data_IF_882889530621
#
_entry.id   IF_882889530621
#
_cell.length_a   1.000
_cell.length_b   1.000
_cell.length_c   1.000
_cell.angle_alpha   90.00
_cell.angle_beta   90.00
_cell.angle_gamma   90.00
#
_symmetry.space_group_name_H-M   'P 1'
#
loop_
_entity.id
_entity.type
_entity.pdbx_description
1 polymer ?
#
# COMPACT_ATOMS: atom_id res chain seq x y z
N UNK A 1 -42.57 50.32 -8.39
CA UNK A 1 -41.54 49.73 -9.04
C UNK A 1 -40.82 48.64 -7.61
N UNK A 2 -41.18 47.61 -8.16
CA UNK A 2 -40.79 46.57 -7.54
C UNK A 2 -39.82 45.59 -7.70
N UNK A 3 -38.55 46.25 -7.01
CA UNK A 3 -37.36 45.20 -6.73
C UNK A 3 -37.62 43.96 -6.53
N UNK A 4 -37.39 42.74 -7.12
CA UNK A 4 -37.07 41.70 -6.70
C UNK A 4 -36.20 41.03 -6.33
N UNK A 5 -35.72 41.13 -5.32
CA UNK A 5 -34.33 40.25 -4.93
C UNK A 5 -34.57 38.93 -5.65
N UNK A 6 -33.62 38.68 -6.06
CA UNK A 6 -33.40 37.16 -6.55
C UNK A 6 -32.42 36.55 -5.54
N UNK A 7 -32.50 35.77 -4.43
CA UNK A 7 -31.64 35.00 -3.85
C UNK A 7 -30.93 33.88 -4.03
N UNK A 8 -29.97 33.38 -4.45
CA UNK A 8 -29.28 32.81 -5.22
C UNK A 8 -28.65 31.91 -4.12
N UNK A 9 -29.30 31.17 -4.36
CA UNK A 9 -28.78 29.80 -3.02
C UNK A 9 -27.67 28.80 -3.77
N UNK A 10 -26.59 29.51 -2.67
CA UNK A 10 -25.54 28.28 -3.11
C UNK A 10 -25.05 27.30 -2.57
N UNK A 11 -25.70 26.04 -3.06
CA UNK A 11 -25.59 24.71 -2.72
C UNK A 11 -24.12 24.95 -2.20
N UNK A 12 -23.98 24.53 -1.11
CA UNK A 12 -22.53 23.86 -0.75
C UNK A 12 -21.89 22.48 -1.37
N UNK A 13 -21.83 22.02 -2.11
CA UNK A 13 -21.61 20.68 -2.47
C UNK A 13 -20.64 20.16 -1.72
N UNK A 14 -20.65 19.56 -0.26
CA UNK A 14 -19.47 18.83 0.55
C UNK A 14 -19.27 17.35 -0.19
N UNK A 15 -18.39 18.41 -1.29
CA UNK A 15 -17.45 16.79 -1.93
C UNK A 15 -17.06 15.80 -0.71
N UNK A 16 -17.32 14.92 0.00
CA UNK A 16 -16.90 13.61 0.70
C UNK A 16 -15.53 13.30 0.17
N UNK A 17 -14.48 13.87 0.23
CA UNK A 17 -13.17 13.29 0.45
C UNK A 17 -13.16 12.30 0.70
N UNK A 18 -13.10 10.96 0.00
CA UNK A 18 -13.00 9.68 0.50
C UNK A 18 -11.33 9.88 0.84
N UNK A 19 -10.94 10.44 2.22
CA UNK A 19 -9.58 10.12 2.52
C UNK A 19 -8.90 9.15 2.26
N UNK A 20 -8.01 8.44 1.48
CA UNK A 20 -7.54 7.34 1.25
C UNK A 20 -6.87 6.88 2.78
N UNK A 21 -7.11 5.48 2.79
CA UNK A 21 -7.06 5.02 4.41
C UNK A 21 -5.51 5.00 4.45
N UNK A 22 -4.96 5.95 5.31
CA UNK A 22 -3.92 5.28 5.58
C UNK A 22 -2.02 5.67 4.54
N UNK A 23 -2.61 6.58 3.60
CA UNK A 23 -1.18 6.81 2.65
C UNK A 23 -0.46 7.23 3.61
N UNK A 24 0.58 6.70 4.10
CA UNK A 24 1.89 7.51 5.06
C UNK A 24 2.89 7.23 4.63
N UNK A 25 3.88 8.51 4.59
CA UNK A 25 5.22 8.32 4.00
C UNK A 25 5.78 7.61 5.04
N UNK A 26 7.30 6.98 4.92
CA UNK A 26 7.74 5.97 5.68
C UNK A 26 8.78 6.64 7.14
N UNK A 27 8.27 7.68 7.33
CA UNK A 27 8.90 8.40 8.42
C UNK A 27 7.83 8.44 9.62
N UNK A 28 6.33 8.32 8.64
CA UNK A 28 5.10 8.27 9.69
C UNK A 28 4.99 7.29 10.08
N UNK A 29 5.31 6.28 9.14
CA UNK A 29 4.78 4.61 9.18
C UNK A 29 5.64 4.09 10.61
N UNK A 30 7.55 4.33 11.45
CA UNK A 30 7.84 3.94 11.72
C UNK A 30 6.99 4.82 13.31
N UNK A 31 5.86 5.71 13.65
CA UNK A 31 5.52 6.29 14.90
C UNK A 31 4.41 5.73 14.94
N UNK A 32 3.42 4.68 14.33
CA UNK A 32 2.24 3.82 14.53
C UNK A 32 2.84 2.85 15.41
N UNK A 33 1.71 2.68 16.38
CA UNK A 33 1.54 2.18 17.78
C UNK A 33 0.45 1.02 17.80
N UNK A 34 0.02 0.49 16.53
CA UNK A 34 -0.78 -0.72 16.40
C UNK A 34 -0.18 -1.90 15.49
N UNK A 35 -1.05 -2.67 15.37
CA UNK A 35 -0.68 -3.23 13.80
C UNK A 35 -1.37 -3.53 13.49
N UNK A 36 -3.02 -3.04 13.45
CA UNK A 36 -4.03 -3.02 12.68
C UNK A 36 -3.79 -1.56 11.81
N UNK A 37 -3.32 -0.65 12.61
CA UNK A 37 -2.43 0.54 11.37
C UNK A 37 -1.34 0.25 10.39
N UNK A 38 -0.84 -0.50 10.67
CA UNK A 38 0.60 -1.15 9.72
C UNK A 38 -0.54 -1.74 8.93
N UNK A 39 -1.75 -2.55 9.28
CA UNK A 39 -2.00 -3.67 7.93
C UNK A 39 -2.61 -2.47 7.18
N UNK A 40 -3.49 -1.26 8.03
CA UNK A 40 -4.20 -0.59 7.08
C UNK A 40 -3.22 0.03 5.97
N UNK A 41 -1.96 0.48 6.15
CA UNK A 41 -0.98 1.52 5.02
C UNK A 41 -0.35 0.52 4.16
N UNK A 42 -0.22 -1.04 4.71
CA UNK A 42 -0.02 -1.69 4.03
C UNK A 42 -0.99 -2.09 2.85
N UNK A 43 -2.06 -2.34 3.22
CA UNK A 43 -3.10 -2.49 2.45
C UNK A 43 -3.67 -1.63 1.47
N UNK A 44 -3.45 -0.19 1.99
CA UNK A 44 -3.92 1.06 0.94
C UNK A 44 -2.60 1.58 0.35
N UNK A 45 -1.55 1.06 0.40
CA UNK A 45 -0.42 0.57 -0.82
C UNK A 45 -0.21 -0.25 -1.94
N UNK A 46 -0.69 -1.75 -0.96
CA UNK A 46 -0.15 -3.06 -2.37
C UNK A 46 -1.38 -3.01 -2.84
N UNK A 47 -2.64 -3.05 -2.43
CA UNK A 47 -4.02 -3.36 -2.99
C UNK A 47 -4.06 -3.12 -4.96
N UNK A 48 -3.97 -1.29 -4.73
CA UNK A 48 -3.85 -1.21 -6.20
C UNK A 48 -3.05 -1.62 -7.45
N UNK A 49 -1.51 -1.58 -6.76
CA UNK A 49 -0.58 -2.68 -7.54
C UNK A 49 -0.68 -4.17 -7.38
N UNK A 50 -1.11 -4.45 -6.77
CA UNK A 50 -2.01 -6.40 -6.85
C UNK A 50 -2.73 -6.33 -7.74
N UNK A 51 -3.39 -5.17 -8.28
CA UNK A 51 -4.69 -5.26 -9.30
C UNK A 51 -3.69 -5.88 -11.13
N UNK A 52 -2.40 -5.41 -11.24
CA UNK A 52 -1.70 -5.11 -11.86
C UNK A 52 -0.82 -6.46 -12.79
N UNK A 53 -0.82 -7.38 -11.41
CA UNK A 53 -0.27 -8.95 -11.53
C UNK A 53 -0.58 -9.12 -13.09
N UNK A 54 0.31 -9.81 -13.82
CA UNK A 54 -0.04 -10.40 -14.87
C UNK A 54 -0.39 -9.29 -15.92
N UNK A 55 -0.16 -8.25 -16.19
CA UNK A 55 -0.41 -7.57 -17.39
C UNK A 55 0.67 -6.98 -17.98
N UNK A 56 0.94 -7.11 -19.48
CA UNK A 56 2.00 -8.06 -20.37
C UNK A 56 3.13 -6.89 -20.04
N UNK A 57 2.82 -5.53 -20.27
CA UNK A 57 3.70 -4.43 -19.74
C UNK A 57 3.23 -3.32 -18.90
N UNK A 58 4.30 -2.64 -17.93
CA UNK A 58 4.06 -1.43 -17.57
C UNK A 58 4.47 -0.26 -17.66
N UNK A 59 3.81 0.61 -17.60
CA UNK A 59 3.63 2.14 -17.87
C UNK A 59 4.85 2.92 -17.02
N UNK A 60 5.70 3.95 -16.82
CA UNK A 60 6.71 4.87 -16.37
C UNK A 60 6.09 4.87 -14.97
N UNK A 61 4.48 5.26 -15.27
CA UNK A 61 3.75 5.46 -13.77
C UNK A 61 3.66 4.09 -12.39
N UNK A 62 3.77 3.23 -13.58
CA UNK A 62 3.61 1.80 -12.73
C UNK A 62 5.02 1.49 -12.01
N UNK A 63 5.86 1.49 -12.60
CA UNK A 63 7.51 1.49 -12.40
C UNK A 63 7.99 2.56 -11.11
N UNK A 64 7.48 3.63 -11.18
CA UNK A 64 7.32 4.28 -9.84
C UNK A 64 6.52 4.43 -8.66
N UNK A 65 5.32 3.60 -9.01
CA UNK A 65 4.50 3.36 -7.77
C UNK A 65 5.39 1.45 -7.23
N UNK A 66 5.76 0.73 -8.20
CA UNK A 66 6.49 -0.38 -7.71
C UNK A 66 7.76 -0.17 -6.65
N UNK A 67 8.17 0.88 -7.38
CA UNK A 67 9.80 1.73 -6.44
C UNK A 67 8.89 1.96 -5.12
N UNK A 68 7.86 2.90 -4.93
CA UNK A 68 7.35 3.42 -3.48
C UNK A 68 7.01 2.36 -3.07
N UNK A 69 6.18 1.37 -3.92
CA UNK A 69 5.44 -0.46 -2.98
C UNK A 69 6.34 -0.63 -2.20
N UNK A 70 7.39 -0.90 -3.15
CA UNK A 70 8.46 -2.14 -2.61
C UNK A 70 9.28 -1.24 -1.14
N UNK A 71 9.45 0.28 -1.44
CA UNK A 71 10.51 0.85 -0.52
C UNK A 71 9.06 0.98 0.95
N UNK A 72 8.01 1.48 0.80
CA UNK A 72 7.12 1.44 2.09
C UNK A 72 6.42 0.39 2.76
N UNK A 73 6.45 -0.73 1.88
CA UNK A 73 6.68 -2.33 2.49
C UNK A 73 7.55 -2.93 3.57
N UNK A 74 8.88 -2.46 2.89
CA UNK A 74 9.88 -2.75 3.57
C UNK A 74 9.84 -2.18 5.26
N UNK A 75 9.19 -0.89 5.09
CA UNK A 75 9.15 -0.30 6.45
C UNK A 75 8.29 -0.83 7.25
N UNK A 76 7.16 -1.35 6.41
CA UNK A 76 5.94 -1.51 6.94
C UNK A 76 6.22 -3.09 7.82
N UNK A 77 6.76 -3.55 7.33
CA UNK A 77 7.11 -5.06 7.25
C UNK A 77 7.85 -5.19 8.88
N UNK A 78 9.04 -4.80 8.72
CA UNK A 78 10.09 -4.10 9.77
C UNK A 78 9.32 -3.77 10.95
N UNK A 79 7.94 -2.00 11.03
CA UNK A 79 7.20 -1.93 11.65
C UNK A 79 6.41 -2.98 12.30
N UNK A 80 6.05 -4.08 11.42
CA UNK A 80 5.23 -5.19 11.97
C UNK A 80 5.38 -6.04 13.07
N UNK A 81 6.84 -6.15 13.05
CA UNK A 81 7.77 -7.31 13.87
C UNK A 81 7.84 -6.20 15.48
N UNK A 82 7.35 -5.07 15.79
CA UNK A 82 7.57 -4.48 16.92
C UNK A 82 6.19 -5.11 17.48
N UNK A 83 4.89 -5.46 17.01
CA UNK A 83 3.98 -6.49 17.43
C UNK A 83 4.13 -7.72 17.15
N UNK A 84 5.43 -8.23 17.30
CA UNK A 84 5.48 -9.75 16.64
C UNK A 84 4.35 -10.31 17.70
N UNK A 85 4.22 -11.48 16.54
CA UNK A 85 2.89 -13.00 17.70
C UNK A 85 3.69 -14.04 17.49
N UNK A 86 5.35 -14.22 17.40
CA UNK A 86 5.95 -15.38 17.51
C UNK A 86 6.64 -15.44 16.28
N UNK A 87 8.14 -16.11 16.29
CA UNK A 87 9.01 -16.54 15.46
C UNK A 87 8.20 -16.24 13.94
N UNK A 88 7.25 -17.60 13.95
CA UNK A 88 6.54 -17.72 12.63
C UNK A 88 6.39 -16.00 11.83
N UNK A 89 5.32 -15.21 12.77
CA UNK A 89 4.78 -14.00 12.13
C UNK A 89 5.80 -13.46 12.08
N UNK A 90 7.08 -13.18 12.98
CA UNK A 90 8.32 -12.55 12.39
C UNK A 90 9.35 -13.03 10.57
N UNK A 91 8.75 -14.51 10.72
CA UNK A 91 9.60 -14.77 9.77
C UNK A 91 8.83 -14.36 7.81
N UNK A 92 7.29 -14.39 8.46
CA UNK A 92 6.25 -14.06 7.41
C UNK A 92 6.74 -12.39 7.37
N UNK A 93 6.68 -11.50 7.94
CA UNK A 93 7.38 -10.24 8.18
C UNK A 93 8.48 -9.94 7.35
N UNK A 94 9.24 -10.85 7.60
CA UNK A 94 10.76 -10.51 7.29
C UNK A 94 10.76 -11.33 5.43
N UNK A 95 10.09 -12.30 5.26
CA UNK A 95 9.80 -12.78 3.86
C UNK A 95 9.18 -11.39 3.15
N UNK A 96 8.01 -11.01 3.61
CA UNK A 96 7.23 -9.80 3.21
C UNK A 96 8.45 -8.59 2.50
N UNK A 97 9.60 -8.48 3.41
CA UNK A 97 10.18 -7.51 3.35
C UNK A 97 11.21 -7.79 2.17
N UNK A 98 11.96 -9.12 2.03
CA UNK A 98 12.15 -9.46 1.26
C UNK A 98 12.09 -9.36 -0.36
N UNK A 99 10.68 -9.68 -0.37
CA UNK A 99 9.34 -10.08 -1.97
C UNK A 99 9.67 -8.20 -2.50
N UNK A 100 9.38 -7.09 -0.97
CA UNK A 100 9.50 -5.59 -1.51
C UNK A 100 10.34 -5.14 -1.91
N UNK A 101 12.01 -6.09 -1.30
CA UNK A 101 13.15 -5.46 -2.19
C UNK A 101 13.31 -6.10 -3.22
N UNK A 102 12.84 -7.27 -3.30
CA UNK A 102 12.90 -8.04 -5.31
C UNK A 102 11.80 -7.06 -5.66
N UNK A 103 11.03 -6.64 -5.37
CA UNK A 103 9.89 -5.21 -6.15
C UNK A 103 10.72 -4.38 -6.41
N UNK A 104 11.40 -3.61 -5.95
CA UNK A 104 12.15 -2.24 -5.95
C UNK A 104 12.79 -2.51 -7.23
N UNK A 105 13.96 -4.03 -7.10
CA UNK A 105 14.67 -4.20 -7.84
C UNK A 105 14.68 -4.35 -9.59
N UNK A 106 13.35 -5.10 -9.26
CA UNK A 106 12.76 -5.47 -10.69
C UNK A 106 11.90 -3.95 -11.55
N UNK A 107 11.91 -2.94 -10.36
CA UNK A 107 10.92 -1.75 -10.88
C UNK A 107 12.47 -0.92 -11.68
N UNK A 108 13.59 -1.14 -11.02
CA UNK A 108 14.64 -0.67 -11.34
C UNK A 108 15.26 -0.89 -12.88
N UNK A 109 15.04 -2.31 -12.75
CA UNK A 109 15.46 -2.51 -14.08
C UNK A 109 14.70 -2.80 -15.27
N UNK A 110 13.27 -2.41 -15.06
CA UNK A 110 11.91 -2.01 -15.58
C UNK A 110 11.29 -3.42 -16.41
N UNK A 111 12.47 -4.59 -14.92
CA UNK A 111 12.05 -6.06 -15.83
C UNK A 111 10.17 -6.39 -15.29
N UNK A 112 9.55 -6.65 -16.77
CA UNK A 112 7.73 -6.57 -16.05
C UNK A 112 7.85 -8.19 -15.59
N UNK A 113 8.22 -9.10 -15.75
CA UNK A 113 8.11 -10.09 -15.56
C UNK A 113 8.98 -11.08 -13.88
N UNK A 114 9.69 -10.42 -13.66
CA UNK A 114 10.21 -10.19 -12.21
C UNK A 114 9.46 -9.13 -11.30
N UNK A 115 8.89 -8.22 -11.58
CA UNK A 115 8.01 -7.41 -10.84
C UNK A 115 6.86 -8.45 -10.88
N UNK A 116 6.21 -8.97 -11.93
CA UNK A 116 4.69 -9.71 -11.75
C UNK A 116 4.83 -10.88 -10.62
N UNK A 117 6.27 -11.71 -10.66
CA UNK A 117 6.22 -12.44 -9.80
C UNK A 117 6.48 -11.92 -9.11
N UNK A 118 7.37 -10.67 -8.15
CA UNK A 118 7.29 -10.42 -7.02
C UNK A 118 5.83 -10.08 -6.22
N UNK A 119 5.04 -8.84 -7.26
CA UNK A 119 4.20 -8.73 -6.63
C UNK A 119 3.07 -9.95 -6.01
N UNK A 120 3.01 -11.17 -7.29
CA UNK A 120 2.60 -12.76 -6.91
C UNK A 120 2.95 -12.91 -5.47
N UNK A 121 4.06 -12.78 -5.32
CA UNK A 121 4.71 -13.58 -4.07
C UNK A 121 4.59 -12.81 -2.74
N UNK A 122 4.63 -11.23 -2.81
CA UNK A 122 4.01 -10.52 -2.09
C UNK A 122 2.54 -10.77 -1.31
N UNK A 123 2.03 -10.77 -2.14
CA UNK A 123 0.56 -11.20 -2.17
C UNK A 123 -0.19 -12.74 -1.58
N UNK A 124 0.71 -13.17 -2.19
CA UNK A 124 0.74 -14.99 -1.36
C UNK A 124 1.23 -15.08 -0.13
N UNK A 125 2.33 -14.23 0.50
CA UNK A 125 2.52 -13.89 1.32
C UNK A 125 1.39 -13.01 2.78
N UNK A 126 1.25 -12.03 2.17
CA UNK A 126 -0.03 -11.54 3.01
C UNK A 126 -1.50 -12.39 3.39
N UNK A 127 -1.75 -12.82 2.27
CA UNK A 127 -2.30 -14.25 2.75
C UNK A 127 -2.07 -15.19 3.57
N UNK A 128 -0.71 -15.64 3.36
CA UNK A 128 -0.11 -16.76 4.70
C UNK A 128 -0.02 -16.43 6.46
N UNK A 129 0.22 -14.95 5.88
CA UNK A 129 0.28 -14.20 7.38
C UNK A 129 -1.55 -14.15 8.21
N UNK A 130 -2.37 -13.31 7.36
CA UNK A 130 -3.45 -13.04 7.80
C UNK A 130 -4.29 -14.75 7.90
N UNK A 131 -4.06 -15.76 7.18
CA UNK A 131 -4.72 -17.26 7.48
C UNK A 131 -4.24 -17.88 8.86
N UNK A 132 -3.05 -17.24 9.71
CA UNK A 132 -2.41 -17.69 10.52
C UNK A 132 -2.42 -16.56 11.86
N UNK A 133 -2.97 -15.52 11.47
CA UNK A 133 -2.62 -14.51 12.78
C UNK A 133 -3.96 -13.52 12.92
N UNK A 134 -5.11 -13.50 12.18
CA UNK A 134 -6.07 -12.51 12.11
C UNK A 134 -7.46 -13.06 12.49
#
# INVERSE_FOLDING_TARGET
MTLKTLFLSLGLFAIAACVPKRDLPPDQISKLTKLDEVMDVQATIADPQFKKIGEASYADADWAAFTDLGSRIQVTAAKAKDFSKGPEFDKLADQLGGKAKELSAAATAKDSGAASTALTEMKATCKECHSKFK
#
